data_IF_697602905305
#
_entry.id   IF_697602905305
#
_cell.length_a   1.000
_cell.length_b   1.000
_cell.length_c   1.000
_cell.angle_alpha   90.00
_cell.angle_beta   90.00
_cell.angle_gamma   90.00
#
_symmetry.space_group_name_H-M   'P 1'
#
loop_
_entity.id
_entity.type
_entity.pdbx_description
1 polymer ?
#
# COMPACT_ATOMS: atom_id res chain seq x y z
N UNK A 1 37.69 6.88 6.10
CA UNK A 1 37.81 6.91 8.07
C UNK A 1 36.40 5.42 7.98
N UNK A 2 36.37 4.50 8.35
CA UNK A 2 35.58 3.59 9.21
C UNK A 2 35.09 4.13 10.43
N UNK A 3 33.78 4.47 11.00
CA UNK A 3 32.84 4.29 11.79
C UNK A 3 32.80 3.36 12.43
N UNK A 4 32.95 2.56 13.77
CA UNK A 4 32.17 1.50 14.12
C UNK A 4 30.80 1.99 14.65
N UNK A 5 29.75 0.68 14.99
CA UNK A 5 28.62 1.09 15.48
C UNK A 5 28.73 1.58 16.75
N UNK A 6 29.30 1.74 17.28
CA UNK A 6 29.83 2.00 19.07
C UNK A 6 29.68 3.23 18.66
N UNK A 7 30.61 3.40 17.95
CA UNK A 7 31.26 5.02 17.76
C UNK A 7 29.89 5.99 16.88
N UNK A 8 29.26 5.34 15.75
CA UNK A 8 28.31 5.67 15.69
C UNK A 8 27.23 6.32 16.67
N UNK A 9 26.75 4.80 17.57
CA UNK A 9 25.26 5.36 18.56
C UNK A 9 26.00 6.31 19.57
N UNK A 10 27.29 6.34 20.03
CA UNK A 10 27.98 7.62 21.16
C UNK A 10 27.76 8.91 20.41
N UNK A 11 28.00 8.85 19.09
CA UNK A 11 27.91 10.56 18.78
C UNK A 11 26.08 10.45 18.60
N UNK A 12 25.44 9.91 17.99
CA UNK A 12 23.79 9.92 18.35
C UNK A 12 23.40 10.44 19.54
N UNK A 13 23.60 9.32 20.68
CA UNK A 13 23.59 9.34 21.75
C UNK A 13 23.68 10.87 22.35
N UNK A 14 25.21 11.65 22.00
CA UNK A 14 25.29 12.66 22.57
C UNK A 14 24.61 13.87 21.81
N UNK A 15 24.16 13.13 20.58
CA UNK A 15 23.21 14.74 19.60
C UNK A 15 21.82 14.53 19.91
N UNK A 16 21.14 13.74 20.52
CA UNK A 16 19.86 13.03 20.59
C UNK A 16 19.17 13.14 21.90
N UNK A 17 19.99 12.55 22.55
CA UNK A 17 19.74 12.33 23.92
C UNK A 17 18.91 11.21 24.20
N UNK A 18 18.27 11.16 24.60
CA UNK A 18 16.74 10.40 24.99
C UNK A 18 16.18 9.57 23.58
N UNK A 19 15.97 10.66 22.56
CA UNK A 19 15.50 10.37 21.13
C UNK A 19 16.55 9.95 20.41
N UNK A 20 17.54 9.13 20.79
CA UNK A 20 18.58 8.47 20.18
C UNK A 20 18.01 7.15 19.61
N UNK A 21 18.51 6.07 18.87
CA UNK A 21 18.21 4.91 18.63
C UNK A 21 19.24 4.25 19.56
N UNK A 22 18.41 3.01 19.84
CA UNK A 22 19.22 1.83 20.59
C UNK A 22 20.90 1.35 20.10
N UNK A 23 21.52 1.09 20.84
CA UNK A 23 22.94 0.64 20.51
C UNK A 23 22.86 -0.95 19.58
N UNK A 24 21.79 -1.43 20.00
CA UNK A 24 21.15 -2.67 19.37
C UNK A 24 20.94 -2.46 17.78
N UNK A 25 19.89 -1.26 17.69
CA UNK A 25 19.42 -0.76 16.24
C UNK A 25 20.24 -0.34 15.43
N UNK A 26 21.53 0.37 15.84
CA UNK A 26 22.62 1.04 15.33
C UNK A 26 23.39 -0.34 15.09
N UNK A 27 23.74 -1.40 15.84
CA UNK A 27 24.68 -2.67 14.92
C UNK A 27 23.62 -3.45 13.99
N UNK A 28 22.13 -3.17 13.99
CA UNK A 28 21.17 -3.82 12.83
C UNK A 28 21.47 -3.23 11.44
N UNK A 29 21.25 -1.65 11.87
CA UNK A 29 22.02 -0.75 10.56
C UNK A 29 23.00 -0.76 10.21
N UNK A 30 24.04 -1.16 10.83
CA UNK A 30 25.55 -1.29 10.14
C UNK A 30 25.82 -2.80 9.51
N UNK A 31 24.83 -3.72 10.17
CA UNK A 31 24.97 -4.90 9.06
C UNK A 31 23.93 -5.14 8.20
N UNK A 32 22.95 -3.92 7.82
CA UNK A 32 22.35 -4.16 6.49
C UNK A 32 23.29 -3.29 5.55
N UNK A 33 23.82 -2.31 6.28
CA UNK A 33 24.86 -1.40 5.29
C UNK A 33 25.91 -2.25 4.92
N UNK A 34 26.82 -3.48 5.43
CA UNK A 34 27.37 -4.18 4.80
C UNK A 34 26.90 -4.78 4.21
N UNK A 35 26.07 -5.68 4.45
CA UNK A 35 25.44 -6.46 3.29
C UNK A 35 25.28 -6.18 2.01
N UNK A 36 25.28 -4.38 1.91
CA UNK A 36 25.16 -3.57 0.75
C UNK A 36 23.45 -3.31 0.58
N UNK A 37 22.84 -3.23 1.67
CA UNK A 37 21.28 -3.02 2.20
C UNK A 37 21.32 -1.62 2.37
N UNK A 38 20.85 -0.73 1.89
CA UNK A 38 21.03 0.60 1.95
C UNK A 38 19.73 1.29 1.75
N UNK A 39 18.74 0.67 1.86
CA UNK A 39 17.46 1.17 1.82
C UNK A 39 17.11 1.54 3.50
N UNK A 40 16.29 2.86 3.64
CA UNK A 40 15.90 3.43 4.65
C UNK A 40 14.19 3.18 4.99
N UNK A 41 13.60 2.93 4.20
CA UNK A 41 12.76 2.46 4.26
C UNK A 41 12.33 1.45 5.18
N UNK A 42 11.56 1.50 5.97
CA UNK A 42 11.03 0.60 6.45
C UNK A 42 10.24 -0.33 5.79
N UNK A 43 11.60 -1.60 5.17
CA UNK A 43 10.52 -2.66 4.48
C UNK A 43 9.45 -3.52 5.69
N UNK A 44 8.00 -3.01 5.44
CA UNK A 44 6.91 -3.40 5.66
C UNK A 44 7.22 -4.63 4.95
N UNK A 45 6.89 -5.49 5.85
CA UNK A 45 7.34 -6.83 5.70
C UNK A 45 6.38 -7.91 5.04
N UNK A 46 5.95 -7.54 4.20
CA UNK A 46 4.55 -8.25 3.16
C UNK A 46 4.91 -9.64 2.51
N UNK A 47 6.54 -9.50 2.41
CA UNK A 47 6.96 -10.75 1.23
C UNK A 47 6.62 -11.69 0.96
N UNK A 48 5.53 -12.19 1.59
CA UNK A 48 5.26 -13.89 1.35
C UNK A 48 3.19 -13.79 1.44
N UNK A 49 2.69 -13.31 2.69
CA UNK A 49 1.61 -13.41 2.76
C UNK A 49 0.33 -12.23 1.66
N UNK A 50 1.33 -11.09 1.09
CA UNK A 50 0.22 -10.55 0.60
C UNK A 50 0.21 -10.68 -0.92
N UNK A 51 0.99 -11.14 -1.82
CA UNK A 51 0.59 -11.95 -3.07
C UNK A 51 -0.59 -12.50 -3.24
N UNK A 52 -0.74 -13.85 -2.43
CA UNK A 52 -1.72 -14.65 -2.10
C UNK A 52 -2.93 -14.16 -1.81
N UNK A 53 -2.94 -12.89 -1.05
CA UNK A 53 -4.17 -11.85 -0.50
C UNK A 53 -4.40 -11.04 -1.33
N UNK A 54 -3.49 -10.82 -2.12
CA UNK A 54 -3.79 -9.50 -3.23
C UNK A 54 -4.83 -10.54 -4.54
N UNK A 55 -4.50 -11.52 -5.00
CA UNK A 55 -5.05 -11.98 -5.93
C UNK A 55 -6.49 -12.36 -5.73
N UNK A 56 -6.21 -12.82 -3.92
CA UNK A 56 -8.06 -13.34 -3.74
C UNK A 56 -9.09 -11.94 -3.53
N UNK A 57 -8.01 -10.71 -3.51
CA UNK A 57 -8.84 -9.28 -3.04
C UNK A 57 -8.95 -8.46 -4.83
N UNK A 58 -8.16 -8.87 -4.97
CA UNK A 58 -8.63 -8.89 -6.85
C UNK A 58 -10.19 -9.67 -7.17
N UNK A 59 -9.90 -10.75 -7.28
CA UNK A 59 -11.25 -11.53 -7.58
C UNK A 59 -12.20 -10.99 -6.94
N UNK A 60 -12.46 -10.53 -5.65
CA UNK A 60 -13.59 -9.99 -4.88
C UNK A 60 -13.91 -8.65 -5.02
N UNK A 61 -12.89 -8.12 -5.75
CA UNK A 61 -13.34 -6.56 -6.19
C UNK A 61 -13.67 -6.60 -7.37
N UNK A 62 -13.23 -7.55 -8.17
CA UNK A 62 -13.98 -7.55 -9.94
C UNK A 62 -15.27 -8.22 -9.84
N UNK A 63 -15.94 -8.78 -8.59
CA UNK A 63 -17.21 -9.02 -8.71
C UNK A 63 -18.01 -7.57 -8.03
N UNK A 64 -17.59 -7.23 -7.12
CA UNK A 64 -18.17 -6.31 -6.46
C UNK A 64 -17.37 -5.11 -5.90
N UNK A 65 -17.11 -4.25 -6.83
CA UNK A 65 -16.02 -2.62 -6.41
C UNK A 65 -16.66 -1.92 -5.33
N UNK A 66 -17.71 -2.50 -5.12
CA UNK A 66 -18.51 -1.49 -4.13
C UNK A 66 -18.54 -1.93 -2.50
N UNK A 67 -17.73 -2.98 -2.46
CA UNK A 67 -18.11 -3.61 -0.72
C UNK A 67 -16.65 -2.86 -0.43
N UNK A 68 -16.89 -2.76 1.08
CA UNK A 68 -16.62 -2.53 2.35
C UNK A 68 -15.04 -2.84 2.46
N UNK A 69 -14.22 -2.19 3.32
CA UNK A 69 -13.23 -3.05 3.66
C UNK A 69 -13.28 -3.96 4.96
N UNK A 70 -14.55 -3.58 5.48
CA UNK A 70 -15.16 -5.07 6.66
C UNK A 70 -15.39 -6.19 5.99
N UNK A 71 -15.85 -6.25 5.03
CA UNK A 71 -16.83 -7.08 4.11
C UNK A 71 -16.04 -8.24 3.88
N UNK A 72 -14.93 -7.27 3.20
CA UNK A 72 -13.77 -7.68 2.52
C UNK A 72 -12.95 -8.78 3.41
N UNK A 73 -12.46 -7.88 4.77
CA UNK A 73 -12.11 -8.64 5.92
C UNK A 73 -13.01 -10.01 6.31
N UNK A 74 -14.35 -9.82 6.41
CA UNK A 74 -14.67 -11.28 6.81
C UNK A 74 -14.93 -12.04 5.95
N UNK A 75 -14.62 -11.90 4.28
CA UNK A 75 -14.36 -12.86 3.44
C UNK A 75 -13.33 -13.36 3.01
N UNK A 76 -12.18 -12.42 3.75
CA UNK A 76 -10.83 -13.29 3.67
C UNK A 76 -10.36 -13.52 4.57
N UNK A 77 -10.99 -13.47 6.17
CA UNK A 77 -10.87 -13.85 7.24
C UNK A 77 -9.27 -13.16 7.62
N UNK A 78 -9.14 -11.98 7.42
CA UNK A 78 -8.26 -11.52 7.17
C UNK A 78 -8.30 -9.70 8.53
N UNK A 79 -7.38 -9.41 9.20
CA UNK A 79 -7.77 -7.98 9.63
C UNK A 79 -8.63 -6.52 8.81
N UNK A 80 -8.83 -5.72 9.02
CA UNK A 80 -9.18 -4.62 8.30
C UNK A 80 -8.01 -3.76 7.78
N UNK A 81 -7.53 -4.09 8.55
CA UNK A 81 -5.76 -3.21 8.60
C UNK A 81 -5.17 -3.89 7.44
N UNK A 82 -5.00 -5.65 7.03
CA UNK A 82 -3.95 -6.00 6.31
C UNK A 82 -5.12 -5.51 4.75
N UNK A 83 -6.56 -5.57 4.99
CA UNK A 83 -7.44 -5.22 3.29
C UNK A 83 -7.17 -3.59 3.17
N UNK A 84 -7.09 -2.97 4.15
CA UNK A 84 -6.23 -0.99 3.94
C UNK A 84 -4.59 -1.31 3.41
N UNK A 85 -4.18 -1.89 4.08
CA UNK A 85 -2.98 -2.31 3.72
C UNK A 85 -2.42 -2.82 1.89
N UNK A 86 -3.23 -3.82 1.93
CA UNK A 86 -3.25 -4.49 0.20
C UNK A 86 -3.58 -3.56 -0.48
N UNK A 87 -4.87 -2.91 -0.37
CA UNK A 87 -5.49 -1.78 -1.44
C UNK A 87 -4.48 -0.71 -2.06
N UNK A 88 -3.93 -0.20 -0.60
CA UNK A 88 -2.95 0.96 -0.64
C UNK A 88 -1.89 0.65 -2.08
N UNK A 89 -1.52 -0.50 -1.49
CA UNK A 89 -0.05 -1.28 -2.61
C UNK A 89 -0.36 -1.57 -3.38
N UNK A 90 -1.60 -1.71 -3.63
CA UNK A 90 -2.22 -2.28 -5.07
C UNK A 90 -2.83 -0.82 -6.04
N UNK A 91 -2.54 0.21 -5.55
CA UNK A 91 -2.62 1.53 -5.79
C UNK A 91 -4.32 1.91 -6.09
N UNK A 92 -4.84 1.38 -5.36
CA UNK A 92 -6.55 1.51 -5.17
C UNK A 92 -6.86 2.48 -4.42
N UNK A 93 -7.54 3.08 -5.18
CA UNK A 93 -8.37 4.69 -4.70
C UNK A 93 -9.79 4.22 -4.51
N UNK A 94 -10.73 4.42 -3.76
CA UNK A 94 -12.07 4.61 -3.21
C UNK A 94 -12.45 5.93 -3.68
N UNK A 95 -13.26 5.85 -4.79
CA UNK A 95 -14.07 6.95 -5.59
C UNK A 95 -15.52 6.50 -5.09
N UNK A 96 -16.46 7.65 -4.36
CA UNK A 96 -17.68 7.68 -4.53
C UNK A 96 -18.41 8.05 -5.63
N UNK A 97 -19.43 6.75 -5.74
CA UNK A 97 -19.96 7.32 -7.04
C UNK A 97 -20.99 8.34 -7.27
N UNK A 98 -20.85 9.07 -8.35
CA UNK A 98 -21.68 10.10 -8.85
C UNK A 98 -23.25 9.87 -8.56
N UNK A 99 -23.94 10.28 -8.13
CA UNK A 99 -24.97 10.65 -7.96
C UNK A 99 -26.19 10.92 -8.83
N UNK A 100 -26.69 9.94 -9.80
CA UNK A 100 -27.23 9.97 -10.84
C UNK A 100 -29.00 9.99 -10.44
N UNK A 101 -29.45 10.44 -10.67
CA UNK A 101 -31.44 11.04 -10.39
C UNK A 101 -31.85 9.98 -10.75
N UNK A 102 -31.22 9.15 -11.74
CA UNK A 102 -32.26 7.99 -12.05
C UNK A 102 -32.27 6.93 -11.73
N UNK A 103 -33.56 5.87 -11.60
CA UNK A 103 -33.39 4.63 -11.41
C UNK A 103 -33.62 3.97 -13.00
N UNK A 104 -32.47 3.73 -13.31
CA UNK A 104 -32.03 2.87 -14.61
C UNK A 104 -32.51 1.69 -14.57
N UNK A 105 -33.40 1.00 -15.61
CA UNK A 105 -33.66 -0.17 -15.44
C UNK A 105 -32.84 -1.42 -15.78
N UNK A 106 -32.79 -2.75 -15.35
CA UNK A 106 -31.77 -3.40 -14.83
C UNK A 106 -31.20 -3.89 -16.49
N UNK A 107 -31.22 -3.65 -17.79
CA UNK A 107 -30.91 -3.52 -18.69
C UNK A 107 -29.58 -2.89 -18.94
N UNK A 108 -28.75 -2.11 -18.52
CA UNK A 108 -27.73 -1.09 -18.63
C UNK A 108 -26.62 -1.58 -17.63
N UNK A 109 -26.68 -2.32 -16.42
CA UNK A 109 -25.93 -2.48 -15.53
C UNK A 109 -24.40 -3.07 -16.06
N UNK A 110 -24.69 -3.95 -17.08
CA UNK A 110 -23.30 -4.56 -17.90
C UNK A 110 -22.39 -3.38 -18.69
N UNK A 111 -23.32 -2.46 -19.10
CA UNK A 111 -22.93 -1.39 -19.79
C UNK A 111 -22.15 -0.41 -19.20
N UNK A 112 -22.87 -0.35 -17.69
CA UNK A 112 -22.46 1.02 -16.55
C UNK A 112 -20.56 -0.02 -15.85
N UNK A 113 -20.56 -0.86 -16.16
CA UNK A 113 -19.46 -1.42 -15.29
C UNK A 113 -18.47 -1.55 -16.37
N UNK A 114 -18.47 -1.53 -17.84
CA UNK A 114 -17.58 -1.61 -18.77
C UNK A 114 -17.45 -0.17 -19.05
N UNK A 115 -18.72 0.96 -18.60
CA UNK A 115 -18.16 2.39 -18.90
C UNK A 115 -17.47 2.94 -17.83
N UNK A 116 -17.88 2.74 -16.75
CA UNK A 116 -16.86 2.75 -15.04
C UNK A 116 -15.05 2.13 -15.64
N UNK A 117 -14.52 0.81 -15.92
CA UNK A 117 -13.64 0.45 -16.72
C UNK A 117 -13.06 1.26 -17.46
N UNK A 118 -13.31 1.65 -18.60
CA UNK A 118 -13.03 2.35 -19.39
C UNK A 118 -12.44 3.66 -18.98
N UNK A 119 -13.64 4.46 -18.08
CA UNK A 119 -13.10 5.64 -17.37
C UNK A 119 -11.69 5.42 -16.55
N UNK A 120 -11.78 4.23 -15.62
CA UNK A 120 -10.47 4.14 -14.77
C UNK A 120 -9.45 4.05 -16.16
N UNK A 121 -9.01 3.19 -16.96
CA UNK A 121 -7.71 3.22 -17.93
C UNK A 121 -7.76 4.32 -18.27
N UNK A 122 -8.69 5.23 -18.64
CA UNK A 122 -8.52 6.81 -19.11
C UNK A 122 -7.86 7.68 -18.49
N UNK A 123 -7.77 7.50 -16.73
CA UNK A 123 -7.36 8.35 -15.81
C UNK A 123 -5.66 8.26 -15.70
N UNK A 124 -5.07 7.21 -16.30
CA UNK A 124 -3.68 6.67 -16.01
C UNK A 124 -3.56 7.63 -17.03
N UNK A 125 -3.56 8.09 -18.03
CA UNK A 125 -3.39 8.26 -19.29
C UNK A 125 -3.20 9.69 -19.67
N UNK A 126 -3.82 10.26 -18.73
CA UNK A 126 -4.22 12.00 -18.53
C UNK A 126 -3.21 12.58 -17.33
N UNK A 127 -2.81 11.80 -16.20
CA UNK A 127 -2.15 12.77 -15.92
C UNK A 127 -0.22 12.92 -15.96
N UNK A 128 0.08 11.55 -17.02
CA UNK A 128 1.42 11.27 -17.21
C UNK A 128 1.67 12.24 -18.46
N UNK A 129 0.56 12.92 -19.03
CA UNK A 129 0.85 13.83 -20.26
C UNK A 129 0.85 15.36 -20.25
N UNK A 130 0.34 15.80 -18.50
CA UNK A 130 0.35 16.73 -18.22
C UNK A 130 1.65 17.86 -17.33
N UNK A 131 2.83 16.71 -17.25
CA UNK A 131 4.04 17.27 -17.46
C UNK A 131 5.14 17.06 -18.36
N UNK A 132 4.71 17.21 -19.63
CA UNK A 132 5.87 17.50 -20.89
C UNK A 132 4.98 18.82 -21.03
#
# INVERSE_FOLDING_TARGET
>A
MKKSAAEAHQMLSNTYGEAAISERTCQEWFQCFKNGDFDIEDQHDYGRGKVFEDEKLEVLLDQDSCQTQQELAGSLAVTQQAISICLTVMGMIQKQEHWVPYKLKSRDEKLLARQIWISALHCDWGQKMSLL
#
